data_IF_870766968427
#
_entry.id   IF_870766968427
#
_cell.length_a   1.000
_cell.length_b   1.000
_cell.length_c   1.000
_cell.angle_alpha   90.00
_cell.angle_beta   90.00
_cell.angle_gamma   90.00
#
_symmetry.space_group_name_H-M   'P 1'
#
loop_
_entity.id
_entity.type
_entity.pdbx_description
1 polymer ?
#
# COMPACT_ATOMS: atom_id res chain seq x y z
N UNK A 1 -43.37 -16.69 35.11
CA UNK A 1 -43.91 -16.26 33.78
C UNK A 1 -43.09 -15.11 33.56
N UNK A 2 -42.55 -14.57 34.55
CA UNK A 2 -41.46 -12.65 34.35
C UNK A 2 -39.97 -13.52 34.16
N UNK A 3 -39.16 -14.47 34.37
CA UNK A 3 -38.28 -15.08 33.90
C UNK A 3 -38.01 -15.37 32.41
N UNK A 4 -38.73 -16.07 32.25
CA UNK A 4 -38.80 -16.26 30.63
C UNK A 4 -38.82 -15.10 29.86
N UNK A 5 -39.99 -14.09 30.02
CA UNK A 5 -40.06 -12.93 29.41
C UNK A 5 -38.87 -11.86 29.51
N UNK A 6 -37.92 -12.03 30.26
CA UNK A 6 -36.48 -11.71 30.59
C UNK A 6 -35.53 -12.15 29.53
N UNK A 7 -35.51 -13.94 29.88
CA UNK A 7 -34.36 -14.17 28.28
C UNK A 7 -35.04 -13.89 26.93
N UNK A 8 -36.35 -13.68 26.84
CA UNK A 8 -36.37 -13.55 25.49
C UNK A 8 -36.26 -12.41 24.90
N UNK A 9 -36.65 -10.98 25.99
CA UNK A 9 -36.18 -9.84 25.52
C UNK A 9 -34.74 -9.83 25.06
N UNK A 10 -33.85 -10.44 26.22
CA UNK A 10 -32.22 -10.22 25.93
C UNK A 10 -32.03 -11.08 24.95
N UNK A 11 -32.30 -11.90 24.55
CA UNK A 11 -32.77 -13.06 23.35
C UNK A 11 -32.92 -12.01 21.80
N UNK A 12 -33.47 -11.61 21.86
CA UNK A 12 -34.33 -10.52 20.77
C UNK A 12 -33.34 -9.15 20.64
N UNK A 13 -32.94 -8.59 21.56
CA UNK A 13 -32.19 -7.77 21.39
C UNK A 13 -30.78 -7.94 21.40
N UNK A 14 -30.20 -8.97 21.96
CA UNK A 14 -28.87 -9.50 21.08
C UNK A 14 -28.75 -9.80 19.64
N UNK A 15 -30.37 -11.26 18.85
CA UNK A 15 -30.01 -10.78 17.65
C UNK A 15 -30.40 -9.34 16.76
N UNK A 16 -31.17 -8.28 16.84
CA UNK A 16 -31.45 -6.61 16.69
C UNK A 16 -29.79 -6.45 16.46
N UNK A 17 -28.91 -6.30 17.70
CA UNK A 17 -27.67 -6.42 17.53
C UNK A 17 -26.96 -7.21 16.72
N UNK A 18 -27.10 -8.01 16.38
CA UNK A 18 -26.14 -8.39 15.49
C UNK A 18 -26.88 -8.47 14.09
N UNK A 19 -27.78 -7.73 13.23
CA UNK A 19 -28.39 -7.61 12.24
C UNK A 19 -27.42 -6.09 11.69
N UNK A 20 -27.44 -5.62 12.85
CA UNK A 20 -26.60 -3.76 12.08
C UNK A 20 -25.08 -4.69 12.60
N UNK A 21 -24.94 -5.30 11.23
CA UNK A 21 -23.50 -5.41 10.87
C UNK A 21 -23.49 -4.07 9.99
N UNK A 22 -23.19 -2.89 10.47
CA UNK A 22 -22.78 -1.63 9.57
C UNK A 22 -21.17 -2.48 8.53
N UNK A 23 -21.60 -2.87 7.60
CA UNK A 23 -20.68 -3.56 7.08
C UNK A 23 -19.91 -1.50 6.38
N UNK A 24 -18.94 -1.57 6.86
CA UNK A 24 -17.82 -0.75 7.03
C UNK A 24 -17.98 -0.66 4.93
N UNK A 25 -18.91 0.16 4.34
CA UNK A 25 -19.17 -0.14 3.07
C UNK A 25 -17.32 0.43 2.53
N UNK A 26 -16.80 -0.88 2.10
CA UNK A 26 -15.42 -1.11 1.39
C UNK A 26 -15.33 0.13 0.30
N UNK A 27 -15.43 1.45 0.96
CA UNK A 27 -15.40 2.39 -0.40
C UNK A 27 -13.82 1.96 -1.11
N UNK A 28 -13.76 2.26 -2.34
CA UNK A 28 -12.39 1.73 -2.65
C UNK A 28 -11.36 2.86 -2.86
N UNK A 29 -10.07 2.49 -2.64
CA UNK A 29 -9.18 3.32 -1.97
C UNK A 29 -8.58 4.47 -2.89
N UNK A 30 -8.53 4.05 -4.12
CA UNK A 30 -8.69 5.15 -5.60
C UNK A 30 -10.14 5.88 -5.64
N UNK A 31 -10.14 6.94 -5.59
CA UNK A 31 -11.34 7.84 -5.92
C UNK A 31 -10.99 9.02 -6.72
N UNK A 32 -12.01 9.86 -6.96
CA UNK A 32 -11.58 10.81 -8.00
C UNK A 32 -10.71 10.85 -9.08
N UNK A 33 -9.38 11.66 -9.29
CA UNK A 33 -8.91 11.59 -10.45
C UNK A 33 -8.21 10.47 -10.46
N UNK A 34 -7.49 9.64 -9.29
CA UNK A 34 -6.83 8.36 -8.77
C UNK A 34 -7.36 7.34 -9.52
N UNK A 35 -8.70 7.33 -9.27
CA UNK A 35 -9.88 6.08 -9.70
C UNK A 35 -9.74 6.01 -11.86
N UNK A 36 -8.76 7.10 -12.21
CA UNK A 36 -8.46 6.93 -13.83
C UNK A 36 -6.94 6.43 -14.10
N UNK A 37 -6.06 6.60 -12.86
CA UNK A 37 -4.78 6.10 -13.45
C UNK A 37 -4.74 5.15 -14.06
N UNK A 38 -3.86 4.86 -14.76
CA UNK A 38 -3.70 3.75 -14.92
C UNK A 38 -2.46 3.17 -14.88
N UNK A 39 -2.86 2.06 -13.96
CA UNK A 39 -1.64 1.62 -13.07
C UNK A 39 -1.51 0.25 -13.83
N UNK A 40 0.19 -0.02 -14.18
CA UNK A 40 0.39 -1.04 -14.54
C UNK A 40 0.52 -2.34 -13.84
N UNK A 41 0.50 -3.65 -14.55
CA UNK A 41 0.35 -4.28 -13.32
C UNK A 41 2.04 -4.98 -13.41
N UNK A 42 2.40 -5.57 -11.87
CA UNK A 42 3.59 -5.86 -11.53
C UNK A 42 4.60 -6.51 -12.55
N UNK A 43 6.08 -6.17 -13.01
CA UNK A 43 6.42 -7.64 -13.73
C UNK A 43 7.76 -7.99 -12.92
N UNK A 44 7.62 -9.47 -12.10
CA UNK A 44 8.52 -10.32 -11.81
C UNK A 44 9.18 -10.94 -12.73
N UNK A 45 10.27 -10.57 -12.44
CA UNK A 45 11.79 -11.57 -12.96
C UNK A 45 11.31 -12.92 -12.23
N UNK A 46 11.48 -13.89 -12.50
CA UNK A 46 11.42 -15.43 -12.24
C UNK A 46 13.17 -16.09 -12.12
N UNK A 47 13.60 -15.23 -13.14
CA UNK A 47 14.75 -15.92 -13.31
C UNK A 47 16.17 -14.58 -12.47
N UNK A 48 15.79 -14.34 -11.74
CA UNK A 48 16.50 -14.08 -10.42
C UNK A 48 17.49 -14.53 -9.84
N UNK A 49 18.93 -14.30 -10.23
CA UNK A 49 20.01 -15.14 -10.44
C UNK A 49 20.74 -15.32 -9.11
N UNK A 50 21.31 -16.05 -7.89
CA UNK A 50 22.37 -15.88 -7.15
C UNK A 50 23.15 -14.24 -7.03
N UNK A 51 23.36 -13.71 -5.98
CA UNK A 51 24.41 -12.56 -6.16
C UNK A 51 25.77 -12.44 -6.02
N UNK A 52 25.94 -12.08 -7.04
CA UNK A 52 27.59 -12.72 -7.39
C UNK A 52 28.68 -12.08 -6.46
N UNK A 53 28.42 -10.74 -5.92
CA UNK A 53 29.47 -10.27 -4.66
C UNK A 53 28.99 -9.14 -4.74
N UNK A 54 29.72 -8.31 -4.31
CA UNK A 54 29.70 -6.73 -3.24
C UNK A 54 29.07 -5.85 -4.94
N UNK A 55 28.12 -4.63 -4.92
CA UNK A 55 27.52 -4.00 -5.61
C UNK A 55 28.08 -2.55 -4.58
N UNK A 56 29.34 -1.70 -5.35
CA UNK A 56 29.56 -0.74 -4.89
C UNK A 56 28.89 0.51 -5.49
N UNK A 57 28.36 1.12 -4.94
CA UNK A 57 27.81 2.18 -5.87
C UNK A 57 28.72 3.96 -5.30
N UNK A 58 29.00 4.80 -6.04
CA UNK A 58 29.14 5.88 -5.65
C UNK A 58 28.44 6.95 -6.41
N UNK A 59 27.46 7.71 -5.33
CA UNK A 59 26.24 8.98 -5.74
C UNK A 59 27.12 10.43 -5.44
N UNK A 60 26.50 11.07 -6.03
CA UNK A 60 27.01 12.40 -5.42
C UNK A 60 25.97 13.01 -5.58
N UNK A 61 25.18 13.71 -3.94
CA UNK A 61 24.08 14.52 -4.15
C UNK A 61 24.81 16.01 -3.44
N UNK A 62 24.14 17.34 -4.45
CA UNK A 62 24.55 18.35 -3.91
C UNK A 62 23.46 19.12 -2.82
N UNK A 63 22.99 17.82 -2.40
CA UNK A 63 21.92 18.82 -1.00
C UNK A 63 22.04 17.50 0.08
N UNK A 64 21.73 18.25 1.49
CA UNK A 64 21.77 18.05 2.65
C UNK A 64 21.19 16.60 2.82
N UNK A 65 22.56 15.40 3.65
CA UNK A 65 21.42 14.26 3.58
C UNK A 65 20.44 13.69 4.08
N UNK A 66 19.05 15.02 4.36
CA UNK A 66 17.83 15.07 4.29
C UNK A 66 16.92 13.79 3.67
N UNK A 67 17.39 13.42 2.42
CA UNK A 67 16.91 12.56 2.16
C UNK A 67 16.93 10.98 2.53
N UNK A 68 17.45 11.07 3.40
CA UNK A 68 17.96 9.50 4.43
C UNK A 68 16.54 9.30 5.24
N UNK A 69 15.62 10.26 5.18
CA UNK A 69 14.38 10.16 5.77
C UNK A 69 13.58 10.30 4.54
N UNK A 70 12.72 9.17 4.41
CA UNK A 70 11.64 9.36 3.28
C UNK A 70 10.33 10.19 3.47
N UNK A 71 10.50 10.74 4.57
CA UNK A 71 9.32 11.71 4.83
C UNK A 71 9.81 13.05 3.97
N UNK A 72 11.33 13.24 4.44
CA UNK A 72 11.87 14.89 3.90
C UNK A 72 12.12 14.24 2.32
N UNK A 73 11.67 13.30 1.46
CA UNK A 73 11.74 13.05 -0.17
C UNK A 73 11.14 14.33 -0.90
N UNK A 74 12.04 15.00 -1.73
CA UNK A 74 11.58 15.97 -2.72
C UNK A 74 11.67 14.78 -4.02
N UNK A 75 10.87 15.64 -5.09
CA UNK A 75 10.87 15.00 -6.73
C UNK A 75 11.67 14.69 -7.79
N UNK A 76 12.85 15.11 -6.77
CA UNK A 76 14.13 15.08 -7.54
C UNK A 76 14.77 13.27 -7.73
N UNK A 77 14.87 13.25 -8.39
CA UNK A 77 15.48 12.10 -9.64
C UNK A 77 16.99 11.24 -8.34
N UNK A 78 17.51 12.07 -8.16
CA UNK A 78 18.83 11.67 -7.37
C UNK A 78 17.90 10.67 -5.98
N UNK A 79 17.14 11.18 -5.87
CA UNK A 79 16.36 10.65 -3.93
C UNK A 79 15.70 9.65 -4.61
N UNK A 80 14.97 9.43 -5.39
CA UNK A 80 14.32 8.28 -6.04
C UNK A 80 15.30 7.23 -6.38
N UNK A 81 16.70 7.26 -7.02
CA UNK A 81 17.67 6.25 -6.86
C UNK A 81 17.89 5.63 -5.43
N UNK A 82 18.00 6.46 -4.24
CA UNK A 82 18.11 5.63 -2.87
C UNK A 82 16.49 4.79 -2.43
N UNK A 83 15.62 5.30 -3.27
CA UNK A 83 14.30 4.43 -2.52
C UNK A 83 14.29 2.84 -3.17
N UNK A 84 15.17 3.02 -4.66
CA UNK A 84 15.27 1.86 -4.70
C UNK A 84 16.21 0.76 -4.53
N UNK A 85 17.16 1.55 -3.67
CA UNK A 85 18.28 0.81 -3.05
C UNK A 85 17.44 0.29 -1.49
N UNK A 86 16.94 0.86 -0.96
CA UNK A 86 16.87 1.07 0.05
C UNK A 86 15.26 0.97 0.82
N UNK A 87 14.00 1.09 0.16
CA UNK A 87 13.34 1.54 0.61
C UNK A 87 11.97 0.87 -0.84
N UNK A 88 11.59 0.58 -0.27
CA UNK A 88 10.21 0.36 -1.23
C UNK A 88 8.66 0.53 -1.61
N UNK A 89 7.84 0.86 -2.24
CA UNK A 89 6.40 1.52 -2.27
C UNK A 89 5.25 0.45 -3.10
N UNK A 90 4.37 1.13 -2.59
CA UNK A 90 3.42 -0.04 -2.83
C UNK A 90 2.77 0.59 -4.83
N UNK A 91 3.13 1.37 -4.82
CA UNK A 91 2.97 2.33 -6.49
C UNK A 91 4.02 2.88 -6.75
N UNK A 92 4.96 2.75 -7.81
CA UNK A 92 5.92 3.17 -8.12
C UNK A 92 6.27 3.52 -9.55
N UNK A 93 7.36 4.12 -10.28
CA UNK A 93 8.32 4.22 -11.59
C UNK A 93 8.53 3.00 -11.65
N UNK A 94 8.43 2.09 -12.91
CA UNK A 94 9.22 0.77 -13.17
C UNK A 94 9.61 0.97 -14.72
N UNK A 95 10.43 0.50 -15.20
CA UNK A 95 11.17 0.41 -16.45
C UNK A 95 10.01 -0.08 -17.77
N UNK A 96 8.59 -0.23 -17.30
CA UNK A 96 7.43 -0.58 -18.49
C UNK A 96 6.62 0.19 -17.71
N UNK A 97 5.93 1.11 -17.20
CA UNK A 97 5.32 1.76 -16.54
C UNK A 97 5.36 3.50 -15.67
N UNK A 98 5.53 4.32 -15.33
CA UNK A 98 5.56 5.13 -14.62
C UNK A 98 4.78 5.13 -13.37
N UNK A 99 3.18 4.66 -13.40
CA UNK A 99 2.37 4.42 -12.51
C UNK A 99 2.57 2.57 -12.47
N UNK A 100 2.66 1.90 -11.80
CA UNK A 100 3.33 0.82 -11.71
C UNK A 100 3.03 0.00 -10.57
N UNK A 101 2.31 -1.29 -10.28
CA UNK A 101 2.12 -2.57 -9.22
C UNK A 101 3.59 -2.66 -8.63
N UNK A 102 4.12 -2.02 -7.51
CA UNK A 102 5.31 -2.32 -7.05
C UNK A 102 5.02 -3.56 -5.63
N UNK A 103 4.94 -2.87 -4.36
CA UNK A 103 5.05 -4.11 -3.45
C UNK A 103 3.26 -4.40 -2.96
N UNK A 104 2.29 -3.31 -4.13
CA UNK A 104 0.76 -4.34 -4.26
C UNK A 104 0.50 -4.70 -4.97
N UNK A 105 -0.39 -5.94 -5.01
CA UNK A 105 -1.00 -6.63 -5.82
C UNK A 105 -2.09 -6.19 -6.84
N UNK A 106 -2.72 -5.26 -5.91
CA UNK A 106 -4.21 -4.61 -6.65
C UNK A 106 -4.37 -3.31 -5.93
N UNK A 107 -5.53 -2.48 -6.37
CA UNK A 107 -5.90 -1.23 -5.85
C UNK A 107 -7.48 -1.64 -5.78
N UNK A 108 -7.99 -2.23 -4.54
CA UNK A 108 -9.58 -2.14 -4.25
C UNK A 108 -9.97 -1.12 -3.16
#
# INVERSE_FOLDING_TARGET
MRRGLLLVLVTLTLTVMSLGSAAAQQAPILSGALAKLDIKPAQIDTARGTPKGTLTIAMHFALDPGWLDPLEHITAVTMQMYDYFVHDAMIKPMPYGFVTYGLAEHAE
#
